data_IF_248333597542
#
_entry.id   IF_248333597542
#
_cell.length_a   1.000
_cell.length_b   1.000
_cell.length_c   1.000
_cell.angle_alpha   90.00
_cell.angle_beta   90.00
_cell.angle_gamma   90.00
#
_symmetry.space_group_name_H-M   'P 1'
#
loop_
_entity.id
_entity.type
_entity.pdbx_description
1 polymer ?
#
# COMPACT_ATOMS: atom_id res chain seq x y z
N UNK A 1 50.21 52.64 -8.61
CA UNK A 1 48.89 52.63 -9.02
C UNK A 1 48.62 51.04 -9.65
N UNK A 2 48.59 50.35 -9.13
CA UNK A 2 48.23 48.85 -8.56
C UNK A 2 46.79 48.92 -8.86
N UNK A 3 45.93 48.77 -9.98
CA UNK A 3 44.35 48.07 -9.69
C UNK A 3 44.44 46.47 -9.33
N UNK A 4 43.61 46.52 -8.41
CA UNK A 4 43.45 45.20 -7.49
C UNK A 4 42.21 44.85 -8.61
N UNK A 5 42.58 43.13 -9.00
CA UNK A 5 41.86 41.96 -9.66
C UNK A 5 40.97 42.02 -8.32
N UNK A 6 39.39 42.17 -8.59
CA UNK A 6 38.75 41.34 -7.63
C UNK A 6 38.55 39.75 -8.50
N UNK A 7 38.93 38.95 -8.27
CA UNK A 7 38.01 38.02 -8.22
C UNK A 7 37.02 37.96 -7.91
N UNK A 8 35.72 37.63 -8.92
CA UNK A 8 34.49 37.44 -8.35
C UNK A 8 34.50 35.40 -8.42
N UNK A 9 34.33 34.94 -6.85
CA UNK A 9 34.60 33.42 -6.91
C UNK A 9 32.70 33.26 -7.21
N UNK A 10 32.91 33.20 -8.16
CA UNK A 10 31.53 32.33 -8.90
C UNK A 10 32.00 30.73 -8.86
N UNK A 11 31.19 30.37 -7.31
CA UNK A 11 30.92 29.01 -6.96
C UNK A 11 29.60 29.04 -7.21
N UNK A 12 29.01 28.90 -8.50
CA UNK A 12 27.74 27.95 -8.44
C UNK A 12 28.03 26.65 -8.08
N UNK A 13 27.93 26.36 -6.80
CA UNK A 13 27.55 25.43 -6.05
C UNK A 13 26.24 24.45 -7.35
N UNK A 14 27.02 23.43 -7.89
CA UNK A 14 26.08 22.52 -9.10
C UNK A 14 25.56 21.76 -8.28
N UNK A 15 24.04 22.48 -7.48
CA UNK A 15 22.99 21.73 -6.54
C UNK A 15 22.76 20.27 -7.33
N UNK A 16 22.16 19.31 -6.31
CA UNK A 16 21.86 18.27 -7.00
C UNK A 16 20.16 18.36 -7.07
N UNK A 17 19.49 18.28 -8.36
CA UNK A 17 18.28 18.33 -8.44
C UNK A 17 17.14 16.98 -7.85
N UNK A 18 16.06 17.51 -7.34
CA UNK A 18 15.31 16.10 -6.47
C UNK A 18 13.93 17.01 -7.32
N UNK A 19 13.53 16.21 -8.31
CA UNK A 19 12.28 15.94 -8.85
C UNK A 19 11.24 15.20 -7.96
N UNK A 20 10.20 15.98 -7.89
CA UNK A 20 8.92 15.52 -6.98
C UNK A 20 7.80 15.22 -7.82
N UNK A 21 7.20 13.93 -8.24
CA UNK A 21 6.65 13.42 -9.53
C UNK A 21 5.42 13.63 -8.56
N UNK A 22 4.12 13.98 -8.89
CA UNK A 22 3.37 14.51 -8.38
C UNK A 22 3.09 14.58 -6.79
N UNK A 23 4.17 15.72 -6.51
CA UNK A 23 4.26 16.40 -5.24
C UNK A 23 4.45 15.36 -4.49
N UNK A 24 4.61 16.27 -3.08
CA UNK A 24 4.90 15.61 -1.79
C UNK A 24 4.23 16.44 -0.38
N UNK A 25 3.98 16.13 0.36
CA UNK A 25 3.60 16.64 1.75
C UNK A 25 4.43 17.47 2.24
N UNK A 26 4.28 19.12 2.39
CA UNK A 26 4.78 19.95 2.86
C UNK A 26 5.80 20.01 3.79
N UNK A 27 5.71 18.82 4.66
CA UNK A 27 6.65 17.93 6.42
C UNK A 27 7.87 17.31 5.11
N UNK A 28 7.78 17.38 4.38
CA UNK A 28 8.46 15.94 3.42
C UNK A 28 9.30 17.48 2.52
N UNK A 29 8.45 17.99 1.72
CA UNK A 29 9.70 19.23 1.26
C UNK A 29 10.35 20.29 1.98
N UNK A 30 10.16 20.12 2.97
CA UNK A 30 11.09 21.06 4.19
C UNK A 30 12.25 20.46 4.26
N UNK A 31 12.20 19.07 4.18
CA UNK A 31 13.96 18.49 4.19
C UNK A 31 14.56 18.99 3.18
N UNK A 32 14.37 18.99 1.51
CA UNK A 32 14.89 19.47 0.46
C UNK A 32 15.12 20.89 0.82
N UNK A 33 14.46 21.43 1.57
CA UNK A 33 14.36 23.17 1.11
C UNK A 33 15.17 23.84 2.31
N UNK A 34 15.84 23.00 3.20
CA UNK A 34 16.56 23.29 4.07
C UNK A 34 18.08 22.93 3.74
N UNK A 35 18.26 22.06 2.32
CA UNK A 35 19.72 21.68 2.23
C UNK A 35 19.74 22.99 1.19
N UNK A 36 21.24 23.66 1.27
CA UNK A 36 21.69 24.43 0.44
C UNK A 36 22.45 24.25 -0.77
N UNK A 37 22.33 22.88 -1.01
CA UNK A 37 22.98 22.17 -2.02
C UNK A 37 22.21 21.08 -3.20
N UNK A 38 20.86 21.51 -2.74
CA UNK A 38 19.96 20.76 -3.34
C UNK A 38 18.90 21.90 -4.24
N UNK A 39 18.66 21.67 -5.43
CA UNK A 39 17.41 21.99 -6.09
C UNK A 39 16.25 21.34 -6.46
N UNK A 40 14.99 21.63 -5.20
CA UNK A 40 13.81 21.00 -5.62
C UNK A 40 12.80 21.48 -6.52
N UNK A 41 12.21 20.61 -7.39
CA UNK A 41 11.46 20.29 -8.59
C UNK A 41 9.90 19.82 -7.98
N UNK A 42 8.86 20.10 -8.45
CA UNK A 42 7.36 19.84 -8.51
C UNK A 42 7.15 19.88 -9.45
N UNK A 43 6.49 18.48 -10.31
CA UNK A 43 5.85 18.77 -11.06
C UNK A 43 4.69 17.79 -10.91
N UNK A 44 3.11 17.72 -11.03
CA UNK A 44 1.49 17.48 -10.72
C UNK A 44 1.31 16.35 -11.47
N UNK A 45 1.83 16.31 -12.95
CA UNK A 45 1.51 15.38 -14.29
C UNK A 45 1.95 13.88 -13.57
N UNK A 46 1.12 13.03 -14.10
CA UNK A 46 1.44 11.54 -14.24
C UNK A 46 1.51 11.30 -15.70
N UNK A 47 1.84 12.09 -16.92
CA UNK A 47 2.09 11.73 -18.08
C UNK A 47 3.95 11.55 -18.30
N UNK A 48 4.11 9.96 -18.94
CA UNK A 48 4.96 9.82 -19.56
C UNK A 48 6.41 10.84 -20.03
N UNK A 49 5.57 11.50 -21.25
CA UNK A 49 6.66 12.50 -21.62
C UNK A 49 7.13 13.58 -20.77
N UNK A 50 5.97 13.77 -20.26
CA UNK A 50 6.32 15.57 -18.78
C UNK A 50 7.31 14.97 -18.01
N UNK A 51 7.45 13.63 -17.51
CA UNK A 51 8.19 13.16 -16.03
C UNK A 51 9.23 13.36 -16.84
N UNK A 52 9.32 12.57 -18.04
CA UNK A 52 11.05 12.45 -18.94
C UNK A 52 11.74 13.54 -19.07
N UNK A 53 10.70 14.84 -19.34
CA UNK A 53 11.81 16.03 -19.77
C UNK A 53 12.23 16.31 -18.34
N UNK A 54 10.96 16.51 -17.21
CA UNK A 54 11.78 16.99 -16.12
C UNK A 54 12.62 16.40 -15.49
N UNK A 55 12.61 15.18 -15.69
CA UNK A 55 13.67 14.25 -15.07
C UNK A 55 14.99 14.08 -15.41
N UNK A 56 14.99 14.82 -16.95
CA UNK A 56 16.59 14.80 -17.73
C UNK A 56 17.65 14.82 -16.85
N UNK A 57 17.40 15.87 -16.25
CA UNK A 57 18.74 16.22 -15.15
C UNK A 57 18.79 16.50 -13.66
N UNK A 58 17.44 15.69 -13.22
CA UNK A 58 17.10 14.86 -12.04
C UNK A 58 18.62 13.86 -11.08
N UNK A 59 19.00 14.39 -10.10
CA UNK A 59 19.97 13.56 -9.50
C UNK A 59 19.38 12.57 -8.47
N UNK A 60 17.71 12.80 -7.80
CA UNK A 60 16.75 12.14 -7.55
C UNK A 60 15.07 12.27 -7.91
N UNK A 61 14.39 11.18 -7.85
CA UNK A 61 13.38 11.57 -8.10
C UNK A 61 12.07 10.73 -7.16
N UNK A 62 11.27 11.35 -6.69
CA UNK A 62 10.38 11.01 -5.73
C UNK A 62 9.00 10.50 -6.57
N UNK A 63 8.44 9.71 -6.34
CA UNK A 63 7.51 9.31 -7.29
C UNK A 63 6.10 8.70 -6.15
N UNK A 64 4.55 9.34 -6.63
CA UNK A 64 3.48 8.70 -5.50
C UNK A 64 3.21 7.11 -6.81
N UNK A 65 2.30 7.74 -7.79
CA UNK A 65 1.46 6.71 -8.70
C UNK A 65 1.61 6.35 -9.68
N UNK A 66 2.80 7.33 -10.45
CA UNK A 66 2.50 7.45 -12.18
C UNK A 66 3.90 6.63 -12.04
N UNK A 67 4.00 5.92 -13.49
CA UNK A 67 4.65 5.24 -13.94
C UNK A 67 6.17 5.81 -13.88
N UNK A 68 7.01 4.93 -13.92
CA UNK A 68 9.12 5.42 -13.97
C UNK A 68 9.07 4.35 -15.28
N UNK A 69 9.15 4.26 -16.23
CA UNK A 69 9.41 3.39 -17.22
C UNK A 69 10.82 3.74 -17.21
N UNK A 70 11.36 2.63 -18.13
CA UNK A 70 12.40 2.52 -18.92
C UNK A 70 13.18 4.07 -19.36
N UNK A 71 11.95 4.67 -20.42
CA UNK A 71 12.33 5.80 -20.87
C UNK A 71 12.30 6.61 -19.88
N UNK A 72 12.07 7.10 -19.10
CA UNK A 72 12.45 7.93 -18.19
C UNK A 72 13.61 7.52 -17.75
N UNK A 73 13.74 6.82 -17.17
CA UNK A 73 15.38 5.98 -16.38
C UNK A 73 16.93 6.43 -17.25
N UNK A 74 16.59 5.65 -18.73
CA UNK A 74 17.29 5.93 -19.21
C UNK A 74 17.69 7.26 -19.66
N UNK A 75 16.52 7.93 -19.84
CA UNK A 75 16.90 9.31 -20.25
C UNK A 75 17.54 9.92 -19.35
N UNK A 76 17.72 10.01 -18.33
CA UNK A 76 17.93 10.78 -16.68
C UNK A 76 19.38 10.12 -16.83
N UNK A 77 19.97 11.22 -17.27
CA UNK A 77 21.62 10.75 -17.34
C UNK A 77 22.34 10.79 -15.36
N UNK A 78 21.56 11.60 -15.04
CA UNK A 78 22.29 11.94 -13.22
C UNK A 78 21.61 10.94 -12.40
N UNK A 79 21.09 10.70 -12.69
CA UNK A 79 20.08 9.99 -11.74
C UNK A 79 20.66 8.91 -11.20
N UNK A 80 20.41 9.05 -9.48
CA UNK A 80 21.16 8.24 -8.25
C UNK A 80 20.36 7.69 -7.63
N UNK A 81 19.04 8.05 -7.58
CA UNK A 81 18.12 7.11 -6.83
C UNK A 81 16.40 7.83 -7.47
N UNK A 82 15.82 6.60 -7.37
CA UNK A 82 14.29 6.01 -7.40
C UNK A 82 13.75 6.47 -6.16
N UNK A 83 12.95 7.11 -5.37
CA UNK A 83 12.28 6.60 -4.15
C UNK A 83 10.63 7.18 -4.25
N UNK A 84 10.57 5.63 -3.74
CA UNK A 84 8.55 5.90 -3.90
C UNK A 84 7.86 6.17 -2.55
N UNK A 85 7.28 7.40 -2.66
CA UNK A 85 5.56 7.86 -1.89
C UNK A 85 4.89 6.84 -1.03
N UNK A 86 5.81 5.71 -0.52
CA UNK A 86 4.65 4.29 -0.17
C UNK A 86 5.38 3.05 0.09
N UNK A 87 5.16 2.08 -0.23
CA UNK A 87 6.00 0.77 -0.10
C UNK A 87 5.55 -0.15 -1.49
N UNK A 88 4.21 -0.25 -2.15
CA UNK A 88 4.32 -0.57 -3.71
C UNK A 88 4.78 -0.21 -4.74
N UNK A 89 5.53 -0.89 -5.63
CA UNK A 89 6.21 -0.32 -6.46
C UNK A 89 6.33 -0.38 -7.79
N UNK A 90 5.01 -1.00 -8.18
CA UNK A 90 4.43 -1.90 -9.49
C UNK A 90 4.37 -1.32 -10.58
N UNK A 91 4.93 0.14 -10.51
CA UNK A 91 4.68 1.40 -11.69
C UNK A 91 5.87 1.89 -11.60
N UNK A 92 6.90 1.18 -11.42
CA UNK A 92 8.21 1.01 -11.24
C UNK A 92 9.38 0.24 -12.30
N UNK A 93 9.75 0.92 -13.01
CA UNK A 93 10.35 -0.47 -13.61
C UNK A 93 12.03 -1.23 -13.36
N UNK A 94 11.77 -1.76 -11.85
CA UNK A 94 12.63 -2.10 -11.41
C UNK A 94 13.84 -2.82 -12.50
N UNK A 95 13.85 -3.50 -13.42
CA UNK A 95 14.83 -3.91 -14.02
C UNK A 95 15.77 -2.91 -15.05
N UNK A 96 15.30 -1.97 -14.94
CA UNK A 96 15.94 -0.50 -16.18
C UNK A 96 16.52 -0.29 -15.08
N UNK A 97 16.07 0.06 -13.75
CA UNK A 97 17.05 0.57 -12.53
C UNK A 97 17.48 -0.26 -12.45
N UNK A 98 17.80 -1.68 -12.28
CA UNK A 98 19.13 -2.84 -12.27
C UNK A 98 19.99 -2.70 -12.85
N UNK A 99 19.73 -2.39 -14.52
CA UNK A 99 20.40 -2.34 -15.56
C UNK A 99 21.67 -0.97 -15.48
N UNK A 100 21.11 0.09 -14.96
CA UNK A 100 21.80 1.71 -14.93
C UNK A 100 22.18 1.71 -13.57
N UNK A 101 22.34 0.52 -12.90
CA UNK A 101 22.90 0.76 -11.48
C UNK A 101 22.14 1.48 -10.37
N UNK A 102 20.96 2.10 -10.14
CA UNK A 102 19.91 2.94 -9.92
C UNK A 102 19.25 2.34 -8.71
N UNK A 103 19.62 2.54 -7.22
CA UNK A 103 18.76 1.75 -6.48
C UNK A 103 17.09 2.72 -6.30
N UNK A 104 17.05 1.70 -5.70
CA UNK A 104 14.46 1.96 -5.36
C UNK A 104 14.58 2.06 -4.37
N UNK A 105 14.19 2.68 -3.97
CA UNK A 105 13.69 3.13 -2.04
C UNK A 105 12.45 3.20 -2.11
N UNK A 106 11.96 2.91 -0.83
CA UNK A 106 10.49 2.57 -0.73
C UNK A 106 10.22 3.49 0.61
N UNK A 107 9.15 3.71 1.30
CA UNK A 107 8.80 4.35 2.47
C UNK A 107 8.02 3.05 3.41
N UNK A 108 9.04 2.30 3.43
CA UNK A 108 8.94 1.22 3.95
C UNK A 108 7.83 0.65 5.62
N UNK A 109 8.40 2.08 6.02
CA UNK A 109 7.52 1.83 7.26
C UNK A 109 6.49 3.01 7.77
N UNK A 110 5.99 3.39 6.50
CA UNK A 110 5.41 5.08 6.73
C UNK A 110 3.51 4.75 6.78
N UNK A 111 3.22 3.14 6.22
CA UNK A 111 1.84 3.38 6.41
C UNK A 111 1.24 2.36 6.78
N UNK A 112 2.14 1.40 7.31
CA UNK A 112 1.96 -0.27 7.90
C UNK A 112 0.36 -0.07 9.41
N UNK A 113 0.55 0.76 10.10
CA UNK A 113 0.02 0.79 10.70
C UNK A 113 -1.84 1.77 10.29
N UNK A 114 -2.12 2.59 9.22
CA UNK A 114 -3.15 2.98 8.57
C UNK A 114 -4.08 1.99 7.40
N UNK A 115 -3.11 1.12 7.34
CA UNK A 115 -3.35 -0.02 6.32
C UNK A 115 -4.13 -1.29 7.33
N UNK A 116 -3.25 -1.75 8.14
CA UNK A 116 -4.31 -2.21 9.22
C UNK A 116 -5.24 -2.02 10.00
N UNK A 117 -5.34 -0.64 10.15
CA UNK A 117 -6.91 0.13 11.16
C UNK A 117 -7.31 -0.03 9.60
N UNK A 118 -7.34 0.18 8.39
CA UNK A 118 -8.25 0.20 7.31
C UNK A 118 -9.05 -1.22 6.99
N UNK A 119 -7.93 -2.18 6.94
CA UNK A 119 -8.30 -3.54 7.08
C UNK A 119 -9.17 -3.90 8.42
N UNK A 120 -8.86 -3.95 9.48
CA UNK A 120 -10.09 -3.93 11.28
C UNK A 120 -11.30 -3.10 10.80
N UNK A 121 -11.29 -1.62 10.55
CA UNK A 121 -12.14 -0.80 9.82
C UNK A 121 -13.58 -1.47 8.94
N UNK A 122 -12.85 -2.08 7.95
CA UNK A 122 -13.65 -2.99 7.00
C UNK A 122 -14.58 -4.51 7.47
N UNK A 123 -13.68 -4.87 8.15
CA UNK A 123 -14.13 -6.28 8.79
C UNK A 123 -15.68 -5.15 9.96
N UNK A 124 -15.24 -4.46 11.03
CA UNK A 124 -16.31 -4.29 12.10
C UNK A 124 -17.41 -3.07 11.11
N UNK A 125 -17.14 -2.53 9.91
CA UNK A 125 -18.43 -1.75 9.27
C UNK A 125 -19.12 -3.13 8.75
N UNK A 126 -18.73 -3.76 7.99
CA UNK A 126 -19.17 -5.20 7.37
C UNK A 126 -20.47 -6.17 8.77
N UNK A 127 -19.20 -5.94 10.12
CA UNK A 127 -19.91 -7.19 10.70
C UNK A 127 -20.78 -6.69 11.56
N UNK A 128 -20.50 -5.09 11.43
CA UNK A 128 -21.89 -3.99 12.09
C UNK A 128 -22.89 -3.74 11.17
N UNK A 129 -22.59 -4.04 9.73
CA UNK A 129 -23.37 -3.56 8.53
C UNK A 129 -23.68 -2.38 8.55
N UNK A 130 -22.69 -0.97 8.40
CA UNK A 130 -23.05 0.32 9.25
C UNK A 130 -23.76 0.53 8.26
N UNK A 131 -23.12 0.69 7.05
CA UNK A 131 -24.15 1.28 5.67
C UNK A 131 -25.72 1.12 5.54
N UNK A 132 -26.13 -0.16 6.13
CA UNK A 132 -27.13 -0.42 6.31
C UNK A 132 -27.86 0.53 7.42
N UNK A 133 -27.61 0.51 8.89
CA UNK A 133 -28.08 1.63 9.79
C UNK A 133 -28.29 2.47 9.63
N UNK A 134 -27.14 2.70 9.14
CA UNK A 134 -26.87 4.43 8.98
C UNK A 134 -27.74 5.20 8.10
N UNK A 135 -28.18 4.27 6.62
CA UNK A 135 -29.35 4.83 5.84
C UNK A 135 -30.27 5.19 6.27
N UNK A 136 -30.97 3.87 7.31
CA UNK A 136 -32.09 4.20 7.57
C UNK A 136 -32.37 5.34 9.10
N UNK A 137 -31.15 4.91 10.24
CA UNK A 137 -31.62 6.37 10.65
C UNK A 137 -31.70 7.69 10.47
N UNK A 138 -30.88 7.98 8.93
CA UNK A 138 -30.90 8.82 8.68
C UNK A 138 -32.41 9.58 8.26
N UNK A 139 -33.42 8.27 7.83
CA UNK A 139 -34.79 8.64 7.31
C UNK A 139 -35.53 8.53 8.58
N UNK A 140 -35.12 8.73 9.72
CA UNK A 140 -35.90 8.42 11.50
C UNK A 140 -36.78 7.01 11.29
N UNK A 141 -36.21 6.27 10.28
CA UNK A 141 -37.17 4.54 10.32
C UNK A 141 -35.88 4.26 10.75
N UNK A 142 -36.82 3.72 12.42
CA UNK A 142 -36.34 2.70 13.53
C UNK A 142 -36.71 1.22 13.61
N UNK A 143 -37.81 1.02 12.37
CA UNK A 143 -38.04 -0.66 12.64
C UNK A 143 -36.91 -1.43 12.27
N UNK A 144 -36.14 -0.87 11.79
CA UNK A 144 -34.78 -1.59 11.32
C UNK A 144 -34.02 -2.10 12.59
N UNK A 145 -34.64 -1.36 13.99
CA UNK A 145 -33.63 -1.96 15.29
C UNK A 145 -33.71 -3.48 15.47
N UNK A 146 -34.76 -3.85 14.71
CA UNK A 146 -35.33 -5.31 14.70
C UNK A 146 -35.11 -6.25 13.93
N UNK A 147 -34.76 -5.72 12.96
CA UNK A 147 -33.51 -6.84 11.81
C UNK A 147 -32.41 -6.98 12.04
N UNK A 148 -32.04 -8.39 13.14
CA UNK A 148 -30.43 -7.99 13.33
C UNK A 148 -30.24 -8.66 12.47
N UNK A 149 -28.83 -7.50 11.84
CA UNK A 149 -28.08 -8.16 10.61
C UNK A 149 -26.33 -8.40 11.14
N UNK A 150 -26.21 -7.75 12.33
CA UNK A 150 -24.88 -7.36 13.01
C UNK A 150 -24.82 -8.15 13.70
N UNK A 151 -23.14 -8.60 13.76
CA UNK A 151 -22.63 -9.54 14.66
C UNK A 151 -21.40 -8.83 15.45
N UNK A 152 -21.18 -9.80 16.67
CA UNK A 152 -19.59 -9.32 16.87
C UNK A 152 -18.66 -10.16 17.08
N UNK A 153 -17.06 -9.21 16.78
CA UNK A 153 -16.22 -10.13 16.11
C UNK A 153 -15.52 -10.80 17.49
N UNK A 154 -16.04 -10.46 19.02
CA UNK A 154 -15.39 -11.47 20.16
C UNK A 154 -15.67 -12.79 19.67
N UNK A 155 -14.41 -13.79 19.99
CA UNK A 155 -14.55 -14.55 19.96
C UNK A 155 -14.85 -15.41 17.97
N UNK A 156 -14.70 -14.10 17.54
CA UNK A 156 -14.52 -15.22 16.22
C UNK A 156 -13.27 -15.33 15.02
N UNK A 157 -13.31 -16.46 14.13
CA UNK A 157 -12.34 -16.73 14.27
C UNK A 157 -11.91 -15.84 12.75
N UNK A 158 -10.34 -15.33 12.57
CA UNK A 158 -10.10 -14.65 11.47
C UNK A 158 -8.67 -15.06 11.30
N UNK A 159 -8.13 -15.61 10.16
CA UNK A 159 -7.62 -15.63 9.00
C UNK A 159 -6.57 -14.49 8.44
N UNK A 160 -5.14 -14.37 8.97
CA UNK A 160 -4.65 -13.46 8.42
C UNK A 160 -3.40 -14.40 7.59
N UNK A 161 -3.56 -13.66 6.13
CA UNK A 161 -2.50 -14.21 5.25
C UNK A 161 -1.65 -12.90 4.85
N UNK A 162 -0.50 -13.42 5.50
CA UNK A 162 0.91 -12.67 5.33
C UNK A 162 0.83 -12.00 6.57
N UNK A 163 2.41 -12.21 7.09
CA UNK A 163 2.61 -11.56 9.03
C UNK A 163 3.71 -10.73 8.78
N UNK A 164 4.10 -9.99 7.61
CA UNK A 164 4.88 -8.94 6.95
C UNK A 164 4.41 -7.56 8.47
N UNK A 165 5.02 -6.64 7.31
CA UNK A 165 4.84 -5.24 8.35
C UNK A 165 2.97 -4.73 8.45
N UNK A 166 2.17 -4.88 7.87
CA UNK A 166 1.12 -4.72 8.06
C UNK A 166 0.00 -5.83 8.53
N UNK A 167 0.64 -7.12 8.79
CA UNK A 167 -0.38 -8.81 8.89
C UNK A 167 -0.32 -8.47 9.89
N UNK A 168 1.47 -8.23 10.68
CA UNK A 168 1.64 -8.34 12.22
C UNK A 168 0.98 -7.29 12.92
N UNK A 169 0.74 -5.82 12.08
CA UNK A 169 -0.04 -4.51 13.07
C UNK A 169 -1.82 -5.08 13.07
N UNK A 170 -2.32 -6.05 11.95
CA UNK A 170 -3.56 -6.30 12.22
C UNK A 170 -3.71 -7.21 13.04
N UNK A 171 -2.41 -8.61 13.20
CA UNK A 171 -2.91 -9.10 14.41
C UNK A 171 -3.04 -9.05 16.01
N UNK A 172 -2.25 -8.05 15.80
CA UNK A 172 -2.37 -7.37 17.15
C UNK A 172 -4.00 -6.31 17.52
N UNK A 173 -4.12 -5.96 16.44
CA UNK A 173 -5.58 -5.24 16.71
C UNK A 173 -7.09 -6.41 16.89
N UNK A 174 -6.30 -7.48 16.46
CA UNK A 174 -7.97 -8.48 15.81
C UNK A 174 -7.42 -9.19 17.31
N UNK A 175 -6.55 -9.34 17.93
CA UNK A 175 -6.15 -10.00 19.47
C UNK A 175 -6.85 -8.81 20.41
N UNK A 176 -6.51 -7.62 20.44
CA UNK A 176 -7.47 -6.45 21.00
C UNK A 176 -9.40 -6.39 20.69
N UNK A 177 -9.50 -7.28 19.81
CA UNK A 177 -11.19 -7.15 19.39
C UNK A 177 -11.92 -8.96 19.94
N UNK A 178 -10.63 -9.23 21.15
CA UNK A 178 -10.94 -10.44 21.86
C UNK A 178 -11.37 -11.71 20.26
N UNK A 179 -10.75 -11.53 18.88
CA UNK A 179 -10.72 -12.22 17.98
C UNK A 179 -9.57 -13.69 18.06
N UNK A 180 -10.05 -15.04 17.83
CA UNK A 180 -8.95 -15.81 17.62
C UNK A 180 -8.23 -15.98 16.60
N UNK A 181 -7.16 -15.41 16.61
CA UNK A 181 -6.15 -14.74 15.21
C UNK A 181 -5.48 -16.33 14.71
N UNK A 182 -5.62 -16.69 13.32
CA UNK A 182 -4.79 -17.77 12.91
C UNK A 182 -4.09 -16.52 11.66
N UNK A 183 -2.50 -17.16 11.18
CA UNK A 183 -1.99 -16.37 10.60
C UNK A 183 -1.73 -17.69 9.38
N UNK A 184 -1.60 -17.47 8.36
CA UNK A 184 -0.82 -18.43 7.12
C UNK A 184 0.58 -17.27 6.17
N UNK A 185 2.01 -17.82 6.75
CA UNK A 185 2.91 -16.99 6.15
C UNK A 185 3.87 -18.35 5.82
N UNK A 186 4.19 -18.85 4.14
CA UNK A 186 5.11 -19.76 4.31
C UNK A 186 6.32 -19.28 4.40
N UNK A 187 7.33 -17.85 4.53
CA UNK A 187 8.13 -17.65 4.38
C UNK A 187 8.73 -16.80 5.81
N UNK A 188 7.83 -16.93 6.83
CA UNK A 188 8.31 -16.12 8.27
C UNK A 188 7.98 -17.54 9.05
N UNK A 189 9.28 -17.61 10.05
CA UNK A 189 9.06 -18.88 11.25
C UNK A 189 7.76 -18.71 12.06
N UNK A 190 6.98 -19.87 12.29
CA UNK A 190 6.05 -20.31 12.72
C UNK A 190 6.17 -19.98 14.40
N UNK A 191 7.29 -19.60 14.78
CA UNK A 191 7.84 -19.26 16.17
C UNK A 191 7.54 -17.86 16.42
N UNK A 192 8.12 -16.41 15.48
CA UNK A 192 7.39 -16.29 14.92
C UNK A 192 6.21 -15.09 15.28
N UNK A 193 5.18 -16.23 14.55
CA UNK A 193 3.99 -15.80 14.47
C UNK A 193 3.41 -15.95 15.88
N UNK A 194 3.54 -17.29 16.74
CA UNK A 194 3.26 -17.79 17.61
C UNK A 194 3.23 -16.72 18.54
N UNK A 195 4.95 -16.08 19.13
CA UNK A 195 5.38 -14.56 20.01
C UNK A 195 4.16 -13.87 19.80
N UNK A 196 3.65 -13.16 18.64
CA UNK A 196 2.54 -12.43 18.36
C UNK A 196 0.97 -13.09 18.91
N UNK A 197 1.02 -14.01 19.68
CA UNK A 197 -0.39 -14.57 20.29
C UNK A 197 -1.49 -15.33 19.12
N UNK A 198 -0.76 -14.83 18.07
CA UNK A 198 -1.78 -15.72 16.84
C UNK A 198 -1.38 -17.18 16.84
N UNK A 199 -2.21 -18.11 15.85
CA UNK A 199 -1.73 -19.23 15.24
C UNK A 199 -1.16 -19.36 14.43
N UNK A 200 -0.26 -19.83 14.05
CA UNK A 200 0.78 -20.78 12.70
C UNK A 200 -0.48 -22.12 12.23
N UNK A 201 -0.36 -21.34 11.38
CA UNK A 201 -1.19 -22.55 10.26
C UNK A 201 -0.41 -22.70 9.20
N UNK A 202 -0.29 -24.05 8.62
CA UNK A 202 0.79 -24.66 7.61
C UNK A 202 0.01 -24.31 6.50
N UNK A 203 -1.21 -24.72 6.36
CA UNK A 203 -1.76 -25.05 5.22
C UNK A 203 -3.46 -23.74 5.02
N UNK A 204 -3.48 -22.65 4.83
CA UNK A 204 -4.81 -21.80 5.13
C UNK A 204 -5.91 -22.53 4.60
N UNK A 205 -6.08 -23.25 3.29
CA UNK A 205 -6.80 -23.83 3.20
C UNK A 205 -7.89 -24.93 3.81
N UNK A 206 -6.71 -25.70 4.44
CA UNK A 206 -7.38 -26.40 5.86
C UNK A 206 -7.96 -26.36 6.69
N UNK A 207 -8.51 -24.75 7.08
CA UNK A 207 -8.67 -24.37 7.80
C UNK A 207 -9.87 -22.93 7.35
N UNK A 208 -10.26 -22.83 6.00
CA UNK A 208 -10.96 -21.86 5.61
C UNK A 208 -12.41 -22.13 6.27
N UNK A 209 -13.31 -23.36 6.09
CA UNK A 209 -13.98 -23.71 6.43
C UNK A 209 -15.24 -23.33 7.87
N UNK A 210 -13.50 -23.23 8.54
CA UNK A 210 -13.32 -22.51 10.15
C UNK A 210 -13.43 -20.91 10.04
N UNK A 211 -13.29 -20.27 9.38
CA UNK A 211 -12.97 -18.82 9.53
C UNK A 211 -13.96 -17.64 9.24
N UNK A 212 -14.31 -17.14 9.82
CA UNK A 212 -15.30 -15.82 10.20
C UNK A 212 -14.98 -14.61 9.16
N UNK A 213 -13.94 -14.55 8.96
CA UNK A 213 -12.92 -13.72 8.23
C UNK A 213 -11.54 -14.22 7.47
N UNK A 214 -11.43 -13.26 6.66
CA UNK A 214 -9.87 -13.85 5.64
C UNK A 214 -9.67 -12.08 5.06
N UNK A 215 -8.69 -12.32 5.83
CA UNK A 215 -7.79 -10.98 5.85
C UNK A 215 -6.11 -11.03 4.60
N UNK A 216 -6.19 -10.32 3.78
CA UNK A 216 -5.07 -10.40 3.04
C UNK A 216 -4.10 -9.47 3.14
N UNK A 217 -2.67 -9.78 3.29
CA UNK A 217 -1.82 -8.76 3.31
C UNK A 217 -0.15 -9.32 2.67
N UNK A 218 -0.29 -10.15 1.51
CA UNK A 218 0.45 -10.58 0.97
C UNK A 218 0.90 -9.78 -0.46
N UNK A 219 2.06 -9.92 -1.08
CA UNK A 219 2.28 -9.33 -1.84
C UNK A 219 2.13 -9.85 -3.21
N UNK A 220 1.63 -9.50 -4.15
CA UNK A 220 0.96 -9.69 -5.52
C UNK A 220 2.00 -10.66 -6.39
N UNK A 221 2.27 -12.06 -6.58
CA UNK A 221 3.39 -12.57 -7.09
C UNK A 221 2.79 -13.69 -8.17
N UNK A 222 3.42 -14.41 -8.64
CA UNK A 222 3.18 -16.14 -9.36
C UNK A 222 2.03 -16.75 -8.35
N UNK A 223 2.56 -16.60 -7.11
CA UNK A 223 1.71 -17.98 -6.00
C UNK A 223 0.45 -17.30 -5.59
N UNK A 224 0.74 -16.17 -5.67
CA UNK A 224 -0.72 -15.23 -4.37
C UNK A 224 -1.49 -14.81 -5.59
N UNK A 225 -1.12 -14.79 -7.23
CA UNK A 225 -2.40 -14.42 -8.33
C UNK A 225 -3.44 -15.07 -8.15
N UNK A 226 -4.58 -14.90 -8.47
CA UNK A 226 -6.17 -15.30 -8.02
C UNK A 226 -6.15 -16.17 -7.06
N UNK A 227 -5.11 -16.41 -5.77
CA UNK A 227 -5.16 -17.30 -4.64
C UNK A 227 -6.55 -17.33 -4.13
N UNK A 228 -7.34 -16.39 -4.48
CA UNK A 228 -8.88 -16.53 -3.69
C UNK A 228 -10.10 -16.85 -5.39
N UNK A 229 -9.96 -17.48 -5.46
CA UNK A 229 -10.63 -17.62 -6.57
C UNK A 229 -11.94 -19.07 -6.14
N UNK A 230 -12.96 -19.50 -7.28
CA UNK A 230 -14.32 -20.35 -7.09
C UNK A 230 -14.16 -20.90 -5.97
N UNK A 231 -12.81 -21.68 -6.19
CA UNK A 231 -12.16 -22.74 -5.14
C UNK A 231 -12.00 -22.43 -3.33
N UNK A 232 -11.44 -21.19 -2.93
CA UNK A 232 -11.62 -20.46 -2.00
C UNK A 232 -12.37 -20.19 -1.14
N UNK A 233 -13.67 -19.25 -2.38
CA UNK A 233 -14.93 -19.22 -2.10
C UNK A 233 -15.89 -20.39 -1.39
N UNK A 234 -15.87 -21.36 -2.38
CA UNK A 234 -16.38 -22.73 -2.11
C UNK A 234 -15.84 -23.21 -0.68
N UNK A 235 -15.09 -22.98 0.24
CA UNK A 235 -14.58 -23.53 1.23
C UNK A 235 -15.07 -22.89 2.37
N UNK A 236 -14.86 -21.16 1.91
CA UNK A 236 -15.42 -20.60 2.96
C UNK A 236 -16.67 -20.61 3.70
N UNK A 237 -16.95 -20.23 5.00
CA UNK A 237 -18.16 -20.34 5.52
C UNK A 237 -19.22 -19.03 4.88
N UNK A 238 -20.62 -19.29 4.95
CA UNK A 238 -21.39 -18.70 4.06
C UNK A 238 -21.30 -17.32 4.81
N UNK A 239 -21.44 -17.19 5.93
CA UNK A 239 -21.37 -16.20 6.73
C UNK A 239 -20.06 -15.42 6.79
N UNK A 240 -19.15 -15.74 6.10
CA UNK A 240 -17.39 -15.44 6.35
C UNK A 240 -17.11 -13.78 5.47
N UNK A 241 -16.54 -13.15 5.98
CA UNK A 241 -16.07 -11.82 5.18
C UNK A 241 -14.41 -12.04 4.40
N UNK A 242 -14.48 -11.34 3.13
CA UNK A 242 -12.95 -11.62 3.04
C UNK A 242 -12.60 -10.10 2.96
N UNK A 243 -11.57 -9.54 3.18
CA UNK A 243 -10.98 -8.39 3.61
C UNK A 243 -9.32 -8.15 2.37
N UNK A 244 -8.97 -7.73 1.14
CA UNK A 244 -8.70 -7.61 0.70
C UNK A 244 -8.34 -5.98 0.64
N UNK A 245 -6.35 -5.27 1.07
CA UNK A 245 -5.62 -4.07 1.46
C UNK A 245 -4.81 -4.22 1.03
N UNK A 246 -4.22 -5.49 0.02
CA UNK A 246 -2.95 -5.69 -0.53
C UNK A 246 -2.90 -5.65 -1.87
N UNK A 247 -3.20 -5.88 -2.72
CA UNK A 247 -3.00 -6.05 -4.10
C UNK A 247 -4.78 -6.28 -5.36
N UNK A 248 -4.73 -5.49 -6.14
CA UNK A 248 -5.66 -6.27 -6.91
C UNK A 248 -5.19 -7.37 -7.75
N UNK A 249 -5.74 -8.67 -8.26
CA UNK A 249 -5.49 -9.82 -8.95
C UNK A 249 -5.04 -10.73 -7.36
N UNK A 250 -5.18 -10.20 -6.56
CA UNK A 250 -5.03 -11.62 -5.24
C UNK A 250 -5.96 -12.34 -5.48
N UNK A 251 -7.51 -11.22 -5.58
CA UNK A 251 -8.54 -11.82 -5.44
C UNK A 251 -9.02 -12.33 -6.84
N UNK A 252 -9.24 -13.41 -7.46
CA UNK A 252 -10.31 -13.18 -8.58
C UNK A 252 -11.65 -11.95 -8.65
N UNK A 253 -11.90 -11.16 -9.27
CA UNK A 253 -12.93 -10.57 -9.11
C UNK A 253 -14.06 -11.58 -9.59
N UNK A 254 -13.94 -11.60 -10.59
CA UNK A 254 -15.27 -12.41 -11.19
C UNK A 254 -15.92 -13.44 -10.43
N UNK A 255 -14.84 -14.63 -9.62
CA UNK A 255 -14.99 -15.59 -8.66
C UNK A 255 -15.42 -14.77 -7.40
N UNK A 256 -14.98 -13.60 -7.09
CA UNK A 256 -15.83 -12.55 -6.17
C UNK A 256 -17.12 -12.41 -6.45
N UNK A 257 -17.54 -11.76 -7.40
CA UNK A 257 -18.68 -11.19 -7.57
C UNK A 257 -19.83 -12.72 -7.60
N UNK A 258 -19.18 -13.76 -8.22
CA UNK A 258 -20.15 -15.05 -8.20
C UNK A 258 -20.33 -15.32 -6.88
N UNK A 259 -19.41 -15.54 -6.03
CA UNK A 259 -19.89 -15.49 -4.90
C UNK A 259 -20.88 -14.71 -3.63
N UNK A 260 -20.28 -13.44 -3.91
CA UNK A 260 -21.21 -12.41 -3.58
C UNK A 260 -22.66 -12.42 -3.99
N UNK A 261 -23.08 -12.92 -5.09
CA UNK A 261 -24.14 -12.88 -5.34
C UNK A 261 -25.36 -14.13 -5.25
N UNK A 262 -24.29 -15.12 -5.24
CA UNK A 262 -24.70 -16.42 -5.09
C UNK A 262 -25.02 -16.57 -3.19
N UNK A 263 -25.03 -15.87 -2.01
CA UNK A 263 -24.51 -15.65 -1.00
C UNK A 263 -23.40 -16.68 -0.66
N UNK A 264 -22.23 -17.33 -1.23
CA UNK A 264 -21.33 -18.12 -0.77
C UNK A 264 -20.67 -17.60 0.17
N UNK A 265 -20.10 -16.04 0.21
CA UNK A 265 -19.89 -15.63 1.72
C UNK A 265 -20.97 -14.40 1.69
N UNK A 266 -20.55 -13.87 2.92
CA UNK A 266 -21.54 -12.82 3.37
C UNK A 266 -21.30 -11.34 2.57
N UNK A 267 -20.14 -11.18 2.95
CA UNK A 267 -19.65 -10.04 2.13
C UNK A 267 -17.87 -9.45 2.35
N UNK A 268 -17.45 -8.69 1.23
CA UNK A 268 -16.31 -8.38 1.38
C UNK A 268 -15.66 -7.22 1.41
N UNK A 269 -14.63 -6.63 1.66
CA UNK A 269 -13.78 -5.49 1.71
C UNK A 269 -13.09 -5.41 0.37
N UNK A 270 -13.19 -4.17 0.07
CA UNK A 270 -11.73 -4.02 -1.14
C UNK A 270 -11.27 -2.25 -1.33
N UNK A 271 -10.23 -2.30 -0.93
CA UNK A 271 -9.33 -1.25 -1.25
C UNK A 271 -8.74 -1.42 -2.69
N UNK A 272 -8.80 -2.06 -3.23
CA UNK A 272 -7.36 -2.49 -4.21
C UNK A 272 -8.25 -3.57 -5.61
N UNK A 273 -8.16 -3.42 -6.70
CA UNK A 273 -8.47 -3.22 -7.57
C UNK A 273 -7.73 -4.24 -9.22
N UNK A 274 -8.51 -5.06 -9.60
CA UNK A 274 -7.58 -5.83 -10.86
C UNK A 274 -6.76 -4.69 -11.98
N UNK A 275 -7.96 -3.99 -12.39
CA UNK A 275 -7.65 -2.09 -12.98
C UNK A 275 -7.40 -0.79 -12.29
N UNK A 276 -6.57 -0.39 -11.96
CA UNK A 276 -6.38 0.75 -10.98
C UNK A 276 -6.11 2.38 -12.17
N UNK A 277 -6.85 3.03 -11.97
CA UNK A 277 -8.39 3.40 -11.73
C UNK A 277 -9.29 2.42 -12.49
N UNK A 278 -9.99 2.17 -11.01
CA UNK A 278 -11.31 0.87 -11.66
C UNK A 278 -12.33 2.11 -12.82
N UNK A 279 -13.15 1.32 -12.99
CA UNK A 279 -14.01 1.90 -14.17
C UNK A 279 -15.59 1.38 -13.42
N UNK A 280 -16.48 2.84 -13.92
CA UNK A 280 -17.64 2.22 -13.28
C UNK A 280 -18.43 1.28 -13.83
N UNK A 281 -17.64 0.40 -14.96
CA UNK A 281 -18.49 -0.91 -15.34
C UNK A 281 -17.98 -1.94 -14.45
N UNK A 282 -17.52 -1.91 -13.54
CA UNK A 282 -16.97 -2.84 -12.63
C UNK A 282 -18.22 -3.72 -11.51
N UNK A 283 -18.61 -4.74 -11.74
CA UNK A 283 -19.76 -5.42 -11.79
C UNK A 283 -19.54 -5.63 -10.31
N UNK A 284 -18.82 -5.11 -9.45
CA UNK A 284 -18.65 -5.37 -7.90
C UNK A 284 -19.38 -3.88 -7.26
N UNK A 285 -19.40 -3.10 -8.27
CA UNK A 285 -19.65 -1.62 -7.75
C UNK A 285 -21.43 -1.42 -7.31
N UNK A 286 -21.59 -2.47 -8.19
CA UNK A 286 -23.40 -2.56 -8.31
C UNK A 286 -23.65 -3.30 -6.87
N UNK A 287 -22.74 -3.92 -6.06
CA UNK A 287 -23.31 -5.20 -4.94
C UNK A 287 -23.71 -4.72 -3.47
N UNK A 288 -24.24 -4.91 -2.75
CA UNK A 288 -24.92 -3.79 -1.30
C UNK A 288 -23.96 -4.47 -0.17
N UNK A 289 -23.29 -5.71 -0.51
CA UNK A 289 -22.55 -6.71 0.20
C UNK A 289 -21.15 -6.68 0.40
N UNK A 290 -20.59 -5.83 -0.11
CA UNK A 290 -19.33 -5.35 -0.48
C UNK A 290 -18.85 -3.50 0.47
N UNK A 291 -17.73 -3.52 1.09
CA UNK A 291 -17.16 -2.34 1.05
C UNK A 291 -16.38 -2.07 0.07
N UNK A 292 -16.42 -0.82 -0.39
CA UNK A 292 -14.93 -0.31 -1.47
C UNK A 292 -14.27 0.75 -1.10
N UNK A 293 -13.42 0.99 -1.11
CA UNK A 293 -12.44 2.43 -0.83
C UNK A 293 -11.12 2.40 -2.18
N UNK A 294 -10.97 3.63 -2.46
CA UNK A 294 -9.81 3.67 -3.54
C UNK A 294 -8.39 3.63 -3.51
N UNK A 295 -7.95 3.04 -3.06
CA UNK A 295 -6.97 2.47 -2.68
C UNK A 295 -6.22 3.64 -2.04
N UNK A 296 -6.94 3.63 -1.07
CA UNK A 296 -6.64 4.99 0.30
C UNK A 296 -6.56 4.25 1.47
N UNK A 297 -6.30 3.10 1.79
CA UNK A 297 -5.89 2.46 3.40
C UNK A 297 -4.56 2.59 3.18
N UNK A 298 -3.46 3.14 2.57
CA UNK A 298 -2.67 3.30 3.64
C UNK A 298 -2.43 5.42 3.69
N UNK A 299 -3.08 5.49 3.30
CA UNK A 299 -3.71 7.23 2.87
C UNK A 299 -4.49 8.06 3.98
N UNK A 300 -4.13 8.00 5.19
CA UNK A 300 -4.19 9.10 6.32
C UNK A 300 -3.21 10.25 6.41
N UNK A 301 -3.33 11.43 7.39
CA UNK A 301 -2.55 12.58 7.23
C UNK A 301 -1.21 12.19 7.70
N UNK A 302 -1.13 11.18 8.48
CA UNK A 302 -0.39 11.15 9.87
C UNK A 302 1.19 9.68 8.63
N UNK A 303 0.29 9.16 8.12
CA UNK A 303 1.08 8.22 6.88
C UNK A 303 1.10 9.17 5.90
N UNK A 304 0.37 9.98 5.12
CA UNK A 304 1.07 10.94 4.65
C UNK A 304 2.37 11.39 4.30
N UNK A 305 2.47 12.54 6.19
CA UNK A 305 3.44 12.68 6.05
C UNK A 305 4.75 12.27 6.59
N UNK A 306 4.38 11.04 6.97
CA UNK A 306 5.81 9.94 7.31
C UNK A 306 6.02 9.32 5.92
N UNK A 307 5.15 9.31 5.15
CA UNK A 307 5.47 8.52 3.21
C UNK A 307 6.25 9.68 3.09
N UNK A 308 5.99 11.21 2.73
CA UNK A 308 6.91 12.29 2.68
C UNK A 308 8.13 12.43 2.80
N UNK A 309 8.18 12.17 4.45
CA UNK A 309 9.32 12.36 5.28
C UNK A 309 10.47 11.48 4.17
N UNK A 310 10.03 10.15 4.58
CA UNK A 310 10.76 9.00 4.40
C UNK A 310 10.91 8.98 2.91
N UNK A 311 10.27 9.20 1.84
CA UNK A 311 10.90 9.35 0.62
C UNK A 311 12.09 10.63 0.37
N UNK A 312 11.65 11.85 0.98
CA UNK A 312 12.74 12.80 0.83
C UNK A 312 14.35 11.85 1.78
N UNK A 313 13.79 11.46 2.78
CA UNK A 313 14.50 11.11 3.71
C UNK A 313 15.81 10.06 2.94
N UNK A 314 15.14 9.27 2.39
CA UNK A 314 16.22 7.82 1.15
C UNK A 314 16.55 8.69 0.16
N UNK A 315 16.30 9.49 -0.54
CA UNK A 315 16.78 10.61 -1.64
C UNK A 315 17.98 11.24 -0.88
N UNK A 316 18.03 11.88 0.22
CA UNK A 316 19.36 12.83 1.23
C UNK A 316 20.40 11.61 1.41
N UNK A 317 19.98 10.48 2.24
CA UNK A 317 20.58 9.22 2.30
C UNK A 317 21.81 8.83 0.77
N UNK A 318 21.24 8.69 0.13
CA UNK A 318 21.56 8.34 -0.98
C UNK A 318 22.93 9.29 -1.73
N UNK A 319 22.61 10.82 -1.30
CA UNK A 319 23.31 11.94 -1.98
C UNK A 319 24.38 11.93 -0.67
N UNK A 320 23.94 11.60 0.53
CA UNK A 320 25.29 11.81 1.82
C UNK A 320 26.29 10.43 1.70
N UNK A 321 25.60 9.77 1.11
CA UNK A 321 26.37 7.86 1.30
C UNK A 321 25.98 7.09 2.62
N UNK A 322 24.54 7.06 2.85
CA UNK A 322 24.24 6.90 4.05
C UNK A 322 22.46 5.76 4.32
N UNK A 323 22.70 5.03 2.74
CA UNK A 323 21.74 4.40 2.46
C UNK A 323 21.81 3.41 3.52
N UNK A 324 19.88 3.44 3.91
CA UNK A 324 19.12 1.75 4.60
C UNK A 324 19.12 1.57 3.82
N UNK A 325 19.86 -0.30 3.76
CA UNK A 325 19.71 -1.34 2.84
C UNK A 325 18.18 -1.28 3.05
N UNK A 326 17.22 -1.47 4.55
CA UNK A 326 15.98 -2.32 4.64
C UNK A 326 15.26 -1.26 3.87
N UNK A 327 15.36 -0.30 3.13
CA UNK A 327 14.51 0.55 2.36
C UNK A 327 14.41 0.17 0.91
N UNK A 328 15.54 -0.33 0.92
CA UNK A 328 16.17 -0.55 -0.75
C UNK A 328 15.54 -1.53 -1.44
N UNK A 329 15.16 -2.01 -2.79
CA UNK A 329 14.12 -3.17 -3.22
C UNK A 329 15.16 -3.64 -3.96
N UNK A 330 15.91 -3.23 -4.68
CA UNK A 330 17.05 -4.17 -5.66
C UNK A 330 18.39 -3.20 -5.11
N UNK A 331 18.87 -4.68 -3.74
CA UNK A 331 20.17 -4.79 -3.11
C UNK A 331 21.41 -4.83 -3.89
N UNK A 332 21.10 -5.66 -5.09
CA UNK A 332 22.40 -5.80 -5.63
C UNK A 332 22.94 -4.38 -6.42
N UNK A 333 22.74 -3.49 -6.38
CA UNK A 333 23.11 -2.21 -7.01
C UNK A 333 23.60 -0.78 -5.94
N UNK A 334 23.91 -1.76 -5.13
CA UNK A 334 24.14 -0.87 -3.49
C UNK A 334 25.92 -1.34 -3.89
#
# INVERSE_FOLDING_TARGET
>A
MFKGIQMTNNNATNKKKVLMVQGLHDEGKKLLLERDDIEAITIMSADENEIMEAAKDAHGVTVRTANITRKIIENSKNLQIVSRHGVGYDSIDVDALNDCGIPLAIAAHSNMISVAEHAMFMLLALSKNVFYYDKFARKADWTTRWDIRAWDVANKNILIIGFGRIGSKLVRRALAFDMNVFVYDPYIDASEITKSGAKYVDSYLDILKDMDAVSLHCPKNEETTDMFSEREFNMMKKSSFLINCARGGIVNEKSLYKALTSKKILGAGLDVYDDEPSTSSNPLFSLDNILLSPHIAGVTQEATIRMSKQAVQNVLDVFDNKVDPEVIINKNVL
#
